data_IF_598442335101
#
_entry.id   IF_598442335101
#
_cell.length_a   1.000
_cell.length_b   1.000
_cell.length_c   1.000
_cell.angle_alpha   90.00
_cell.angle_beta   90.00
_cell.angle_gamma   90.00
#
_symmetry.space_group_name_H-M   'P 1'
#
loop_
_entity.id
_entity.type
_entity.pdbx_description
1 polymer ?
#
# COMPACT_ATOMS: atom_id res chain seq x y z
N UNK A 1 56.78 76.17 -4.71
CA UNK A 1 56.30 75.62 -5.97
C UNK A 1 56.40 73.89 -5.88
N UNK A 2 55.36 73.32 -6.61
CA UNK A 2 55.01 71.94 -7.17
C UNK A 2 56.23 70.85 -6.64
N UNK A 3 55.81 70.15 -6.20
CA UNK A 3 55.15 68.70 -6.32
C UNK A 3 56.22 67.17 -6.10
N UNK A 4 55.86 66.51 -5.87
CA UNK A 4 55.11 65.22 -6.22
C UNK A 4 54.34 64.02 -5.15
N UNK A 5 53.54 63.10 -5.55
CA UNK A 5 52.81 62.22 -5.25
C UNK A 5 53.85 60.74 -5.42
N UNK A 6 53.81 60.20 -4.84
CA UNK A 6 53.73 58.42 -4.91
C UNK A 6 52.77 57.49 -4.07
N UNK A 7 52.58 56.63 -4.49
CA UNK A 7 52.28 55.62 -3.14
C UNK A 7 52.55 54.36 -3.17
N UNK A 8 52.17 53.36 -2.81
CA UNK A 8 51.78 52.69 -1.50
C UNK A 8 52.86 51.49 -0.84
N UNK A 9 53.16 50.70 0.31
CA UNK A 9 53.00 49.60 0.91
C UNK A 9 52.87 49.41 2.30
N UNK A 10 51.63 48.55 2.64
CA UNK A 10 51.73 48.29 3.58
C UNK A 10 51.27 47.03 4.06
N UNK A 11 51.77 46.61 4.97
CA UNK A 11 52.08 44.83 5.72
C UNK A 11 51.69 44.71 7.04
N UNK A 12 50.81 43.52 7.50
CA UNK A 12 49.76 43.33 8.19
C UNK A 12 50.93 42.65 9.83
N UNK A 13 50.91 43.08 10.85
CA UNK A 13 51.41 42.81 11.90
C UNK A 13 50.21 41.89 12.69
N UNK A 14 50.24 40.73 13.09
CA UNK A 14 48.93 40.03 13.91
C UNK A 14 49.03 39.99 15.41
N UNK A 15 48.17 40.30 16.11
CA UNK A 15 48.36 40.00 17.80
C UNK A 15 47.35 39.20 17.85
N UNK A 16 47.59 38.00 19.29
CA UNK A 16 47.40 36.95 19.62
C UNK A 16 46.36 37.31 20.85
N UNK A 17 45.32 37.08 21.27
CA UNK A 17 44.95 37.43 22.35
C UNK A 17 44.33 36.22 23.60
N UNK A 18 44.88 35.99 24.14
CA UNK A 18 44.72 35.07 25.16
C UNK A 18 43.56 34.83 26.09
N UNK A 19 43.05 33.39 26.36
CA UNK A 19 41.99 32.75 26.81
C UNK A 19 41.75 32.58 28.19
N UNK A 20 41.04 33.39 28.86
CA UNK A 20 40.69 33.45 30.45
C UNK A 20 39.31 34.17 30.71
N UNK A 21 38.06 33.35 31.25
CA UNK A 21 36.93 33.80 31.41
C UNK A 21 35.88 33.34 31.20
N UNK A 22 35.85 31.53 30.89
CA UNK A 22 34.31 30.85 31.03
C UNK A 22 33.84 29.77 31.54
N UNK A 23 34.67 29.24 32.69
CA UNK A 23 34.37 28.51 33.39
C UNK A 23 33.56 28.86 34.77
N UNK A 24 32.10 28.23 34.24
CA UNK A 24 31.28 28.50 35.58
C UNK A 24 29.50 28.73 34.69
N UNK A 25 29.47 28.80 33.47
CA UNK A 25 27.91 28.98 32.82
C UNK A 25 27.32 27.30 32.36
N UNK A 26 28.02 26.21 32.80
CA UNK A 26 28.00 24.99 32.37
C UNK A 26 27.68 23.41 32.94
N UNK A 27 26.89 24.02 34.31
CA UNK A 27 26.20 23.20 35.00
C UNK A 27 24.45 23.05 35.31
N UNK A 28 23.95 23.91 34.51
CA UNK A 28 22.52 24.33 34.14
C UNK A 28 21.29 23.69 33.67
N UNK A 29 22.11 23.26 32.59
CA UNK A 29 21.44 23.05 31.38
C UNK A 29 21.52 21.88 30.68
N UNK A 30 21.11 20.54 31.21
CA UNK A 30 21.68 19.42 31.13
C UNK A 30 20.64 18.80 30.09
N UNK A 31 19.54 19.35 29.92
CA UNK A 31 18.15 18.72 29.04
C UNK A 31 18.35 19.20 27.42
N UNK A 32 18.82 20.50 26.82
CA UNK A 32 18.66 20.22 25.33
C UNK A 32 19.58 20.55 24.84
N UNK A 33 19.81 19.85 23.54
CA UNK A 33 20.73 20.29 22.61
C UNK A 33 22.42 19.78 22.65
N UNK A 34 22.53 18.54 22.23
CA UNK A 34 24.41 18.49 21.86
C UNK A 34 24.09 19.13 20.59
N UNK A 35 24.75 20.61 20.34
CA UNK A 35 24.54 21.12 19.32
C UNK A 35 26.66 20.55 18.98
N UNK A 36 26.99 20.36 17.86
CA UNK A 36 28.03 20.12 17.22
C UNK A 36 28.32 21.39 16.54
N UNK A 37 29.42 22.09 17.03
CA UNK A 37 29.29 22.99 16.31
C UNK A 37 29.86 23.66 14.99
N UNK A 38 30.42 22.08 14.18
CA UNK A 38 30.29 21.71 12.91
C UNK A 38 28.81 22.01 11.88
N UNK A 39 27.71 22.13 12.45
CA UNK A 39 25.91 21.75 12.33
C UNK A 39 25.46 21.58 13.08
N UNK A 40 24.40 22.80 13.13
CA UNK A 40 22.98 22.09 14.13
C UNK A 40 22.49 20.88 13.57
N UNK A 41 22.59 19.93 14.05
CA UNK A 41 21.88 18.57 13.75
C UNK A 41 20.55 18.26 15.10
N UNK A 42 19.26 19.00 14.91
CA UNK A 42 18.34 18.07 15.96
C UNK A 42 18.44 16.99 15.65
N UNK A 43 18.69 15.99 16.65
CA UNK A 43 18.29 14.63 16.84
C UNK A 43 16.62 14.77 17.54
N UNK A 44 15.47 15.18 16.54
CA UNK A 44 14.49 15.63 16.28
C UNK A 44 14.29 14.44 16.37
N UNK A 45 12.92 13.19 16.65
CA UNK A 45 12.44 12.39 16.09
C UNK A 45 12.58 12.23 14.47
N UNK A 46 13.82 11.45 13.99
CA UNK A 46 13.23 11.14 12.78
C UNK A 46 11.81 11.23 12.40
N UNK A 47 11.09 12.25 11.73
CA UNK A 47 9.57 11.90 11.58
C UNK A 47 9.98 10.40 10.71
N UNK A 48 9.54 9.49 11.41
CA UNK A 48 9.29 8.16 10.26
C UNK A 48 8.67 8.17 8.70
N UNK A 49 9.57 9.02 7.89
CA UNK A 49 8.73 8.63 6.65
C UNK A 49 8.17 7.04 6.56
N UNK A 50 7.28 7.26 6.80
CA UNK A 50 6.55 5.75 6.69
C UNK A 50 6.07 5.68 5.22
N UNK A 51 7.11 5.06 4.52
CA UNK A 51 7.71 5.12 2.91
C UNK A 51 6.56 3.63 2.24
N UNK A 52 6.45 2.90 3.10
CA UNK A 52 5.77 1.54 2.49
C UNK A 52 4.60 1.65 1.42
N UNK A 53 3.96 2.66 2.18
CA UNK A 53 2.65 2.57 0.80
C UNK A 53 2.27 3.31 -0.16
N UNK A 54 3.73 4.01 -0.26
CA UNK A 54 3.46 4.85 -1.84
C UNK A 54 4.03 3.91 -3.28
N UNK A 55 2.37 3.60 -3.46
CA UNK A 55 2.31 2.39 -4.56
C UNK A 55 1.39 3.34 -5.42
N UNK A 56 1.45 3.38 -6.63
CA UNK A 56 0.60 3.49 -7.73
C UNK A 56 -0.71 2.57 -7.32
N UNK A 57 -1.68 3.22 -6.93
CA UNK A 57 -3.42 2.56 -7.08
C UNK A 57 -3.96 2.96 -7.93
N UNK A 58 -4.14 1.72 -8.91
CA UNK A 58 -5.06 1.86 -10.14
C UNK A 58 -6.67 1.48 -9.65
N UNK A 59 -7.40 2.07 -9.86
CA UNK A 59 -8.92 1.67 -9.55
C UNK A 59 -9.52 1.73 -10.80
N UNK A 60 -9.78 0.61 -11.51
CA UNK A 60 -10.63 0.55 -13.03
C UNK A 60 -12.21 1.29 -12.60
N UNK A 61 -12.59 2.32 -13.05
CA UNK A 61 -13.38 3.20 -13.27
C UNK A 61 -13.94 3.60 -11.34
N UNK A 62 -12.55 4.02 -10.92
CA UNK A 62 -12.61 4.92 -9.83
C UNK A 62 -11.54 5.82 -9.49
N UNK A 63 -11.22 6.17 -8.49
CA UNK A 63 -10.41 7.05 -7.83
C UNK A 63 -10.04 6.36 -6.47
N UNK A 64 -8.75 7.04 -6.55
CA UNK A 64 -8.67 6.74 -4.93
C UNK A 64 -7.15 8.45 -4.15
N UNK A 65 -7.84 8.49 -3.36
CA UNK A 65 -7.56 9.78 -2.55
C UNK A 65 -6.89 9.55 -1.58
N UNK A 66 -5.80 9.96 -1.06
CA UNK A 66 -4.85 9.81 -0.16
C UNK A 66 -5.39 11.14 0.89
N UNK A 67 -5.18 11.00 2.65
CA UNK A 67 -5.56 11.74 3.11
C UNK A 67 -4.81 11.20 4.56
N UNK A 68 -5.19 12.06 5.44
CA UNK A 68 -4.03 11.94 6.83
C UNK A 68 -2.75 11.40 6.66
N UNK A 69 -1.95 12.56 5.54
CA UNK A 69 -0.50 12.13 5.69
C UNK A 69 -0.18 11.14 5.04
N UNK A 70 -0.98 10.93 3.55
CA UNK A 70 -0.92 9.38 3.32
C UNK A 70 -0.75 7.99 3.79
N UNK A 71 -1.67 8.19 5.47
CA UNK A 71 -1.36 6.71 6.23
C UNK A 71 -2.78 6.70 5.74
N UNK A 72 -3.62 7.35 5.29
CA UNK A 72 -5.36 6.40 4.81
C UNK A 72 -5.36 6.99 3.15
N UNK A 73 -5.93 5.71 2.66
CA UNK A 73 -6.56 6.24 1.23
C UNK A 73 -7.99 5.56 1.37
N UNK A 74 -8.96 6.56 0.90
CA UNK A 74 -10.24 6.81 0.21
C UNK A 74 -10.17 6.51 -1.20
N UNK A 75 -11.37 5.02 -1.33
CA UNK A 75 -11.99 4.67 -2.81
C UNK A 75 -12.87 5.45 -2.92
N UNK A 76 -13.08 5.78 -4.40
CA UNK A 76 -14.28 6.28 -4.85
C UNK A 76 -14.97 5.35 -6.23
N UNK A 77 -16.06 4.70 -6.60
CA UNK A 77 -16.21 4.45 -7.78
C UNK A 77 -17.13 5.43 -8.36
N UNK A 78 -16.78 5.40 -10.09
CA UNK A 78 -17.56 6.48 -10.46
C UNK A 78 -18.98 6.25 -10.41
N UNK A 79 -19.44 7.37 -10.92
CA UNK A 79 -20.92 7.39 -11.04
C UNK A 79 -21.55 6.39 -11.90
N UNK A 80 -22.81 5.86 -11.50
CA UNK A 80 -23.16 4.03 -12.17
C UNK A 80 -22.37 3.15 -11.83
N UNK A 81 -21.52 3.22 -11.25
CA UNK A 81 -20.37 1.58 -10.65
C UNK A 81 -20.76 1.12 -9.11
N UNK A 82 -20.86 0.53 -8.56
CA UNK A 82 -21.61 -0.47 -7.41
C UNK A 82 -20.21 -1.08 -6.69
N UNK A 83 -19.74 0.13 -5.73
CA UNK A 83 -18.50 -0.77 -5.18
C UNK A 83 -18.70 -1.95 -4.90
N UNK A 84 -17.60 -2.52 -4.74
CA UNK A 84 -16.97 -4.08 -4.08
C UNK A 84 -15.83 -4.06 -3.24
N UNK A 85 -15.74 -4.40 -1.96
CA UNK A 85 -14.69 -4.08 -1.08
C UNK A 85 -14.57 -3.07 -0.17
N UNK A 86 -13.34 -2.68 0.09
CA UNK A 86 -13.55 -2.00 1.05
C UNK A 86 -13.37 -0.72 0.34
N UNK A 87 -13.54 0.38 0.94
CA UNK A 87 -13.76 1.74 -0.13
C UNK A 87 -12.53 2.32 1.18
N UNK A 88 -12.02 1.88 2.08
CA UNK A 88 -11.06 2.76 2.78
C UNK A 88 -9.82 1.22 3.41
N UNK A 89 -8.51 1.99 3.01
CA UNK A 89 -7.20 1.56 3.38
C UNK A 89 -6.00 2.13 4.41
N UNK A 90 -5.89 1.53 5.52
CA UNK A 90 -4.73 2.04 6.25
C UNK A 90 -3.90 1.67 6.37
N UNK A 91 -2.62 2.52 6.10
CA UNK A 91 -1.38 2.40 5.67
C UNK A 91 -0.95 1.62 7.10
N UNK A 92 -0.53 0.01 7.11
CA UNK A 92 -0.19 -0.57 8.62
C UNK A 92 1.25 -0.74 8.52
N UNK A 93 2.16 -0.09 8.78
CA UNK A 93 3.66 -0.38 8.82
C UNK A 93 3.89 -0.03 7.27
N UNK A 94 4.65 -1.11 6.10
CA UNK A 94 4.81 -0.82 4.85
C UNK A 94 3.66 -1.32 3.74
N UNK A 95 2.35 -1.74 4.26
CA UNK A 95 1.44 -2.23 3.92
C UNK A 95 -0.03 -1.65 4.59
N UNK A 96 -0.95 -1.62 2.89
CA UNK A 96 -2.21 -1.66 3.29
C UNK A 96 -2.43 -2.33 3.74
N UNK A 97 -3.75 -2.29 4.60
CA UNK A 97 -4.95 -3.40 5.88
C UNK A 97 -5.44 -4.04 4.77
N UNK A 98 -6.44 -3.48 4.03
CA UNK A 98 -7.32 -3.91 2.63
C UNK A 98 -6.73 -3.80 1.36
N UNK A 99 -7.13 -4.94 0.31
CA UNK A 99 -7.07 -4.40 -0.88
C UNK A 99 -7.56 -3.59 -1.95
N UNK A 100 -6.94 -2.83 -2.89
CA UNK A 100 -8.11 -1.96 -3.95
C UNK A 100 -9.21 -2.66 -4.06
N UNK A 101 -11.02 -1.79 -4.32
CA UNK A 101 -11.77 -2.04 -4.39
C UNK A 101 -12.19 -2.75 -5.97
N UNK A 102 -13.34 -3.43 -6.23
CA UNK A 102 -13.33 -3.21 -7.42
C UNK A 102 -15.05 -2.33 -8.03
N UNK A 103 -14.70 -1.74 -8.83
CA UNK A 103 -16.15 -0.89 -9.39
C UNK A 103 -16.54 -1.62 -10.17
N UNK A 104 -18.08 -2.32 -9.79
CA UNK A 104 -18.99 -3.27 -10.39
C UNK A 104 -20.06 -2.11 -11.26
N UNK A 105 -20.14 -3.00 -12.46
CA UNK A 105 -21.33 -2.28 -13.79
C UNK A 105 -22.22 -3.43 -14.53
N UNK A 106 -22.83 -3.50 -14.33
CA UNK A 106 -23.93 -4.20 -15.38
C UNK A 106 -23.31 -4.15 -16.54
N UNK A 107 -23.65 -4.72 -17.65
CA UNK A 107 -23.64 -4.90 -18.88
C UNK A 107 -22.69 -5.56 -19.83
N UNK A 108 -22.22 -6.52 -19.13
CA UNK A 108 -21.40 -7.90 -19.67
C UNK A 108 -22.21 -8.72 -20.29
N UNK A 109 -21.58 -9.93 -21.41
CA UNK A 109 -22.57 -10.49 -21.88
C UNK A 109 -22.75 -11.83 -20.89
N UNK A 110 -24.38 -12.13 -20.95
CA UNK A 110 -24.89 -13.33 -19.99
C UNK A 110 -23.47 -14.85 -20.28
N UNK A 111 -23.37 -15.13 -18.94
CA UNK A 111 -22.59 -16.25 -18.33
C UNK A 111 -22.84 -17.31 -19.29
N UNK A 112 -22.15 -18.09 -19.69
CA UNK A 112 -22.79 -19.60 -19.44
C UNK A 112 -22.97 -20.53 -18.25
N UNK A 113 -23.77 -21.11 -18.06
CA UNK A 113 -23.40 -21.75 -16.52
C UNK A 113 -23.02 -23.11 -16.96
N UNK A 114 -21.92 -24.06 -15.88
CA UNK A 114 -20.96 -24.66 -16.17
C UNK A 114 -21.56 -26.24 -15.71
N UNK A 115 -21.77 -26.82 -17.05
CA UNK A 115 -22.36 -28.73 -16.53
C UNK A 115 -21.63 -29.02 -15.26
N UNK A 116 -22.98 -29.44 -14.73
CA UNK A 116 -22.73 -29.76 -13.37
C UNK A 116 -22.66 -28.81 -12.09
N UNK A 117 -22.64 -27.54 -12.65
CA UNK A 117 -22.46 -26.51 -11.76
C UNK A 117 -23.84 -25.18 -11.99
N UNK A 118 -23.43 -24.62 -11.72
CA UNK A 118 -24.26 -23.32 -10.92
C UNK A 118 -24.04 -21.96 -10.67
N UNK A 119 -25.20 -20.95 -11.17
CA UNK A 119 -24.27 -19.51 -10.99
C UNK A 119 -25.05 -18.55 -10.18
N UNK A 120 -24.37 -18.13 -9.26
CA UNK A 120 -25.66 -16.89 -8.17
C UNK A 120 -25.02 -15.50 -8.96
N UNK A 121 -25.74 -15.11 -9.42
CA UNK A 121 -25.56 -13.75 -10.24
C UNK A 121 -25.81 -12.64 -8.78
N UNK A 122 -25.40 -11.45 -8.16
CA UNK A 122 -25.68 -10.72 -7.52
C UNK A 122 -25.18 -9.36 -7.94
N UNK A 123 -25.43 -8.21 -7.09
CA UNK A 123 -24.84 -6.61 -7.97
C UNK A 123 -25.95 -6.32 -9.10
N UNK A 124 -26.96 -6.82 -9.40
CA UNK A 124 -27.95 -6.30 -9.86
C UNK A 124 -27.06 -7.05 -11.79
N UNK A 125 -26.15 -8.65 -11.27
CA UNK A 125 -25.91 -9.16 -12.32
C UNK A 125 -24.82 -8.35 -12.79
N UNK A 126 -23.94 -8.30 -12.16
CA UNK A 126 -22.27 -6.98 -11.79
C UNK A 126 -21.66 -8.32 -11.19
N UNK A 127 -21.88 -9.47 -10.69
CA UNK A 127 -20.95 -10.16 -9.47
C UNK A 127 -21.44 -11.78 -9.89
N UNK A 128 -20.96 -12.97 -10.37
CA UNK A 128 -21.39 -13.83 -10.89
C UNK A 128 -20.18 -14.70 -10.13
N UNK A 129 -21.14 -15.91 -8.91
CA UNK A 129 -20.77 -16.63 -8.02
C UNK A 129 -20.80 -18.11 -8.30
N UNK A 130 -20.50 -18.68 -8.82
CA UNK A 130 -20.00 -20.16 -9.20
C UNK A 130 -19.83 -21.29 -8.23
N UNK A 131 -20.63 -22.36 -8.72
CA UNK A 131 -20.26 -23.37 -7.99
C UNK A 131 -20.69 -24.76 -8.00
N UNK A 132 -20.03 -26.04 -7.98
CA UNK A 132 -20.55 -27.07 -8.97
C UNK A 132 -21.19 -28.34 -7.55
N UNK A 133 -22.20 -28.80 -8.73
CA UNK A 133 -23.07 -30.06 -8.06
C UNK A 133 -21.72 -31.37 -7.17
N UNK A 134 -22.45 -31.61 -6.67
CA UNK A 134 -22.02 -32.74 -5.33
C UNK A 134 -21.43 -33.80 -6.47
N UNK A 135 -19.78 -34.10 -6.03
CA UNK A 135 -18.97 -35.20 -6.66
C UNK A 135 -18.29 -34.50 -8.29
N UNK A 136 -18.26 -32.81 -7.71
CA UNK A 136 -17.36 -31.99 -8.83
C UNK A 136 -17.16 -30.90 -8.14
N UNK A 137 -15.50 -31.19 -8.77
CA UNK A 137 -14.92 -29.85 -8.04
C UNK A 137 -14.32 -28.87 -9.18
N UNK A 138 -14.91 -27.36 -8.49
CA UNK A 138 -14.65 -26.21 -9.35
C UNK A 138 -13.35 -26.03 -10.08
N UNK A 139 -12.41 -25.98 -11.13
CA UNK A 139 -11.47 -25.80 -11.90
C UNK A 139 -11.17 -24.05 -12.51
N UNK A 140 -11.20 -23.00 -11.57
CA UNK A 140 -10.72 -21.95 -12.62
C UNK A 140 -11.41 -20.75 -11.28
N UNK A 141 -11.73 -19.33 -11.43
CA UNK A 141 -12.31 -18.81 -10.88
C UNK A 141 -13.70 -18.88 -10.28
N UNK A 142 -13.52 -19.11 -8.88
CA UNK A 142 -14.88 -19.27 -8.50
C UNK A 142 -16.03 -17.64 -8.90
N UNK A 143 -15.52 -17.15 -8.64
CA UNK A 143 -16.23 -15.43 -8.82
C UNK A 143 -15.61 -14.51 -10.02
N UNK A 144 -16.80 -13.98 -10.45
CA UNK A 144 -16.58 -13.24 -11.62
C UNK A 144 -17.26 -11.76 -11.75
N UNK A 145 -16.61 -10.70 -11.91
CA UNK A 145 -17.01 -9.64 -11.63
C UNK A 145 -17.12 -8.68 -13.22
N UNK A 146 -18.17 -8.06 -13.12
CA UNK A 146 -18.23 -7.20 -14.93
C UNK A 146 -17.90 -5.70 -14.59
N UNK A 147 -17.28 -4.96 -15.47
CA UNK A 147 -16.66 -3.45 -15.23
C UNK A 147 -17.84 -2.67 -16.67
N UNK A 148 -19.12 -3.32 -16.77
CA UNK A 148 -20.21 -2.99 -17.72
C UNK A 148 -19.54 -2.99 -18.91
N UNK A 149 -18.32 -3.55 -19.55
CA UNK A 149 -18.38 -3.98 -20.49
C UNK A 149 -17.73 -5.23 -20.66
N UNK A 150 -16.77 -6.01 -20.05
CA UNK A 150 -16.08 -7.00 -20.04
C UNK A 150 -16.18 -7.91 -18.30
N UNK A 151 -16.22 -9.02 -18.40
CA UNK A 151 -15.69 -10.23 -17.28
C UNK A 151 -15.05 -10.12 -16.90
N UNK A 152 -14.01 -10.08 -15.50
CA UNK A 152 -12.97 -10.29 -15.40
C UNK A 152 -12.14 -11.63 -15.54
N UNK A 153 -12.87 -12.55 -16.05
CA UNK A 153 -12.89 -13.95 -16.47
C UNK A 153 -13.60 -15.18 -17.51
N UNK A 154 -13.64 -15.91 -17.71
CA UNK A 154 -14.65 -16.89 -18.23
C UNK A 154 -15.20 -17.86 -17.13
N UNK A 155 -15.88 -17.97 -17.55
CA UNK A 155 -16.54 -19.35 -16.76
C UNK A 155 -15.96 -20.43 -15.73
N UNK A 156 -15.70 -21.11 -14.61
CA UNK A 156 -15.34 -21.94 -14.69
C UNK A 156 -15.49 -23.83 -15.21
N UNK A 157 -14.96 -24.60 -14.95
CA UNK A 157 -15.05 -26.01 -15.09
C UNK A 157 -15.50 -26.20 -14.04
N UNK A 158 -16.69 -27.36 -13.97
CA UNK A 158 -17.09 -28.76 -12.91
C UNK A 158 -16.22 -29.76 -13.20
N UNK A 159 -15.30 -30.15 -12.80
CA UNK A 159 -14.63 -32.04 -12.74
C UNK A 159 -15.22 -32.72 -12.13
N UNK A 160 -15.43 -33.78 -12.50
CA UNK A 160 -16.19 -34.81 -11.79
C UNK A 160 -14.60 -35.44 -10.57
N UNK A 161 -15.21 -35.36 -9.15
CA UNK A 161 -14.22 -35.38 -8.78
C UNK A 161 -13.34 -37.32 -9.17
N UNK A 162 -12.31 -37.70 -8.51
CA UNK A 162 -12.00 -39.30 -8.33
C UNK A 162 -12.72 -39.90 -7.15
N UNK A 163 -13.14 -41.13 -8.13
CA UNK A 163 -14.07 -42.07 -6.92
C UNK A 163 -13.15 -42.34 -5.65
N UNK A 164 -13.57 -42.04 -4.23
CA UNK A 164 -12.57 -41.97 -3.29
C UNK A 164 -13.51 -43.28 -3.42
N UNK A 165 -12.37 -44.05 -3.21
CA UNK A 165 -12.27 -45.67 -2.82
C UNK A 165 -12.41 -45.11 -1.59
N UNK A 166 -13.12 -45.76 -0.18
CA UNK A 166 -12.76 -46.05 0.75
C UNK A 166 -12.09 -47.54 1.24
N UNK A 167 -10.97 -46.67 0.95
CA UNK A 167 -9.86 -48.31 1.66
C UNK A 167 -10.81 -48.39 3.23
N UNK A 168 -11.63 -49.15 2.60
CA UNK A 168 -11.50 -50.19 4.37
C UNK A 168 -10.42 -50.14 4.94
N UNK A 169 -10.74 -49.72 6.48
CA UNK A 169 -9.42 -50.02 6.92
C UNK A 169 -9.15 -51.77 7.19
N UNK A 170 -7.77 -52.31 6.27
CA UNK A 170 -7.98 -53.97 6.39
C UNK A 170 -7.43 -54.12 7.87
N UNK A 171 -8.42 -54.54 8.78
CA UNK A 171 -8.51 -55.33 9.98
C UNK A 171 -7.27 -56.21 9.50
N UNK A 172 -6.32 -55.94 9.54
CA UNK A 172 -5.44 -57.31 9.81
C UNK A 172 -5.23 -57.71 11.38
N UNK A 173 -6.51 -58.11 11.45
CA UNK A 173 -6.97 -59.43 12.50
C UNK A 173 -7.31 -60.39 12.06
N UNK A 174 -7.26 -61.94 12.51
CA UNK A 174 -7.31 -63.20 12.27
C UNK A 174 -6.92 -63.49 10.92
N UNK A 175 -6.13 -64.38 10.74
CA UNK A 175 -5.88 -65.69 10.15
C UNK A 175 -3.91 -65.72 9.84
#
# INVERSE_FOLDING_TARGET
MRSTLSTPGITKRRKIIKMHQLRNILLLTAIILYVDISGVKFYGEAAVKRSGCNQNILIPHGFATFVENDSVILFECFNGYLPYGDMKATCKGDKWDTQPPKCLKKGCQQLKIPIHGNILEEFSGALATFNCDSGYELIGEPVLTCDGTDWSGSPPICNKLPRQVLSNPVNKTDL
#
